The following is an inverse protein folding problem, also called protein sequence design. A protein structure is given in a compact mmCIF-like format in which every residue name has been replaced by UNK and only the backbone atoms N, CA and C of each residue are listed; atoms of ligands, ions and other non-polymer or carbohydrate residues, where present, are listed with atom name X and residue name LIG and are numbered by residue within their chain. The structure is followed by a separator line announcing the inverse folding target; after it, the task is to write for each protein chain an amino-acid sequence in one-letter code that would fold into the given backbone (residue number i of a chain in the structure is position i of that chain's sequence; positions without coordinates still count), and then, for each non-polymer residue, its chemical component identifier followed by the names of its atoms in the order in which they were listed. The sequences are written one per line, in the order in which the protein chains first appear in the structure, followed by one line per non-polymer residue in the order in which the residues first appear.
data_IF_404531880979
#
_entry.id   IF_404531880979
#
_cell.length_a   1.000
_cell.length_b   1.000
_cell.length_c   1.000
_cell.angle_alpha   90.00
_cell.angle_beta   90.00
_cell.angle_gamma   90.00
#
_symmetry.space_group_name_H-M   'P 1'
#
loop_
_entity.id
_entity.type
_entity.pdbx_description
1 polymer ?
#
# COMPACT_ATOMS: atom_id res chain seq x y z
N UNK A 1 -28.08 13.25 18.79
CA UNK A 1 -26.70 13.48 18.42
C UNK A 1 -26.40 12.36 16.82
N UNK A 2 -26.22 13.33 16.06
CA UNK A 2 -25.66 12.20 15.14
C UNK A 2 -23.93 11.87 15.13
N UNK A 3 -23.46 10.44 15.77
CA UNK A 3 -22.47 9.95 16.20
C UNK A 3 -21.64 9.65 15.05
N UNK A 4 -21.56 10.71 14.08
CA UNK A 4 -20.37 11.06 13.03
C UNK A 4 -19.12 10.38 13.49
N UNK A 5 -18.96 8.95 13.04
CA UNK A 5 -17.72 8.27 13.15
C UNK A 5 -17.08 8.01 11.71
N UNK A 6 -16.05 9.12 11.67
CA UNK A 6 -15.49 9.42 10.43
C UNK A 6 -13.87 8.07 10.32
N UNK A 7 -13.99 7.74 9.71
CA UNK A 7 -12.59 6.71 9.41
C UNK A 7 -11.59 7.50 9.51
N UNK A 8 -10.70 6.93 9.54
CA UNK A 8 -9.15 7.44 9.67
C UNK A 8 -8.27 6.78 9.24
N UNK A 9 -7.21 6.98 8.22
CA UNK A 9 -6.23 6.08 7.81
C UNK A 9 -4.98 6.78 8.16
N UNK A 10 -4.08 5.62 8.19
CA UNK A 10 -2.49 6.35 8.39
C UNK A 10 -2.04 5.65 7.11
N UNK A 11 -1.08 7.04 6.46
CA UNK A 11 -0.09 6.60 5.29
C UNK A 11 0.98 5.63 5.54
N UNK A 12 1.31 5.02 5.11
CA UNK A 12 2.21 3.90 5.74
C UNK A 12 4.03 4.44 5.76
N UNK A 13 3.94 5.45 5.08
CA UNK A 13 5.79 6.09 5.76
C UNK A 13 5.39 6.66 6.70
N UNK A 14 3.90 6.92 7.50
CA UNK A 14 4.32 7.73 8.75
C UNK A 14 4.52 6.88 10.39
N UNK A 15 4.25 5.19 9.22
CA UNK A 15 4.91 4.22 10.58
C UNK A 15 6.14 4.27 10.73
N UNK A 16 6.46 3.50 11.31
CA UNK A 16 8.51 3.09 11.69
C UNK A 16 8.43 2.31 10.60
N UNK A 17 9.92 1.88 9.97
CA UNK A 17 10.31 1.23 9.51
C UNK A 17 10.22 -0.20 10.19
N UNK A 18 9.43 -1.19 9.66
CA UNK A 18 9.83 -2.55 10.35
C UNK A 18 8.85 -3.69 9.79
N UNK A 19 8.23 -4.51 10.36
CA UNK A 19 7.46 -5.55 9.21
C UNK A 19 5.91 -5.24 9.51
N UNK A 20 5.42 -6.18 8.99
CA UNK A 20 4.01 -5.71 8.94
C UNK A 20 3.09 -5.63 10.12
N UNK A 21 3.86 -6.63 11.03
CA UNK A 21 2.77 -7.15 11.67
C UNK A 21 2.76 -5.90 13.18
N UNK A 22 4.30 -4.96 13.07
CA UNK A 22 4.35 -3.96 13.97
C UNK A 22 3.64 -2.93 13.50
N UNK A 23 3.65 -2.63 11.97
CA UNK A 23 3.15 -1.54 11.54
C UNK A 23 1.52 -1.22 12.06
N UNK A 24 0.91 -3.04 11.73
CA UNK A 24 -0.88 -3.25 11.68
C UNK A 24 -1.11 -3.04 13.61
N UNK A 25 -0.10 -3.44 14.40
CA UNK A 25 0.01 -3.05 15.93
C UNK A 25 -0.07 -1.94 16.67
N UNK A 26 0.80 -0.95 15.76
CA UNK A 26 0.92 0.56 16.16
C UNK A 26 -0.23 1.28 15.44
N UNK A 27 -0.56 0.69 14.35
CA UNK A 27 -2.13 1.64 13.46
C UNK A 27 -3.50 1.10 14.75
N UNK A 28 -3.37 0.05 15.37
CA UNK A 28 -4.06 -0.22 15.96
C UNK A 28 -4.40 0.19 17.36
N UNK A 29 -3.00 0.57 18.20
CA UNK A 29 -2.79 1.35 19.07
C UNK A 29 -3.09 2.71 19.29
N UNK A 30 -2.98 3.23 18.01
CA UNK A 30 -2.84 4.56 17.54
C UNK A 30 -4.84 5.02 17.31
N UNK A 31 -5.29 3.82 17.35
CA UNK A 31 -7.19 3.75 16.81
C UNK A 31 -7.13 4.40 15.40
N UNK A 32 -6.11 3.67 14.59
CA UNK A 32 -6.33 3.74 12.85
C UNK A 32 -7.93 3.14 12.68
N UNK A 33 -8.14 3.70 11.52
CA UNK A 33 -9.48 2.08 11.07
C UNK A 33 -8.76 1.57 9.93
N UNK A 34 -7.89 2.21 8.90
CA UNK A 34 -6.89 1.89 8.19
C UNK A 34 -4.98 1.98 7.69
N UNK A 35 -4.60 1.21 6.89
CA UNK A 35 -3.44 1.50 6.12
C UNK A 35 -3.34 2.35 5.20
N UNK A 36 -2.96 2.93 4.62
CA UNK A 36 -2.66 2.88 2.70
C UNK A 36 -1.49 2.93 2.76
N UNK A 37 -1.10 1.66 1.80
CA UNK A 37 -0.29 0.97 1.36
C UNK A 37 0.92 1.94 0.70
N UNK A 38 1.97 2.45 0.39
CA UNK A 38 2.99 2.72 -0.21
C UNK A 38 3.73 2.34 -1.38
N UNK A 39 3.63 2.03 -2.80
CA UNK A 39 4.45 1.71 -3.35
C UNK A 39 4.98 2.59 -4.13
N UNK A 40 6.28 3.13 -4.14
CA UNK A 40 6.70 3.97 -4.59
C UNK A 40 7.72 3.50 -5.70
N UNK A 41 8.62 4.78 -6.09
CA UNK A 41 9.50 4.26 -7.26
C UNK A 41 10.65 3.38 -6.60
N UNK A 42 11.30 2.75 -4.85
CA UNK A 42 11.80 2.15 -5.06
C UNK A 42 12.17 0.50 -5.65
N UNK A 43 12.82 0.07 -6.04
CA UNK A 43 13.16 -1.42 -6.27
C UNK A 43 12.57 -2.58 -5.23
N UNK A 44 12.89 -1.68 -4.14
CA UNK A 44 12.53 -2.73 -3.16
C UNK A 44 10.38 -2.46 -2.64
N UNK A 45 10.45 -1.12 -3.34
CA UNK A 45 8.80 -1.31 -3.09
C UNK A 45 8.28 -1.69 -4.66
N UNK A 46 8.72 -1.14 -5.70
CA UNK A 46 7.99 -2.25 -6.92
C UNK A 46 7.98 -3.82 -6.79
N UNK A 47 8.82 -4.15 -6.22
CA UNK A 47 8.93 -6.07 -5.98
C UNK A 47 7.60 -6.48 -5.02
N UNK A 48 7.23 -5.27 -4.08
CA UNK A 48 5.89 -5.55 -3.44
C UNK A 48 4.83 -6.11 -4.32
N UNK A 49 5.07 -5.74 -5.60
CA UNK A 49 3.61 -5.62 -6.90
C UNK A 49 3.91 -6.97 -7.33
N UNK A 50 4.65 -8.10 -6.81
CA UNK A 50 5.24 -9.30 -7.08
C UNK A 50 4.53 -10.07 -6.05
N UNK A 51 4.29 -10.05 -5.14
CA UNK A 51 4.10 -10.72 -3.82
C UNK A 51 3.37 -11.87 -4.90
N UNK A 52 3.14 -13.12 -3.90
CA UNK A 52 2.87 -14.55 -3.94
C UNK A 52 1.81 -14.43 -3.11
N UNK A 53 0.57 -15.58 -3.18
CA UNK A 53 -0.18 -16.03 -1.89
C UNK A 53 -0.12 -15.74 -0.65
N UNK A 54 1.52 -16.03 -0.49
CA UNK A 54 1.82 -16.22 0.91
C UNK A 54 1.88 -14.98 1.48
N UNK A 55 2.55 -13.76 0.85
CA UNK A 55 2.83 -12.36 1.27
C UNK A 55 1.59 -11.78 1.48
N UNK A 56 0.26 -12.07 0.67
CA UNK A 56 -1.11 -11.73 0.73
C UNK A 56 -1.82 -12.37 1.83
N UNK A 57 -1.47 -14.02 1.92
CA UNK A 57 -2.35 -14.54 3.14
C UNK A 57 -1.89 -13.95 4.35
N UNK A 58 -0.49 -13.39 4.31
CA UNK A 58 0.13 -13.11 5.58
C UNK A 58 -0.92 -11.60 6.05
N UNK A 59 -0.73 -11.06 5.10
CA UNK A 59 -1.45 -9.33 5.26
C UNK A 59 -2.91 -9.91 5.56
N UNK A 60 -3.65 -10.66 5.15
CA UNK A 60 -5.00 -11.56 5.11
C UNK A 60 -5.18 -11.38 6.92
N UNK A 61 -4.37 -11.87 7.33
CA UNK A 61 -4.01 -12.58 8.69
C UNK A 61 -3.74 -11.76 9.53
N UNK A 62 -2.68 -10.81 9.13
CA UNK A 62 -2.59 -9.37 10.43
C UNK A 62 -3.49 -8.52 10.48
N UNK A 63 -4.50 -8.22 8.99
CA UNK A 63 -5.66 -7.74 9.15
C UNK A 63 -6.71 -7.77 10.10
N UNK A 64 -7.16 -9.14 9.89
CA UNK A 64 -7.92 -9.89 11.08
C UNK A 64 -7.46 -9.91 12.00
N UNK A 65 -6.37 -10.26 12.58
CA UNK A 65 -5.65 -10.12 13.96
C UNK A 65 -5.92 -8.80 14.56
N UNK A 66 -5.47 -7.81 13.95
CA UNK A 66 -5.82 -6.42 14.49
C UNK A 66 -6.73 -5.14 14.02
N UNK A 67 -7.42 -6.29 13.22
CA UNK A 67 -8.56 -5.72 12.76
C UNK A 67 -8.84 -3.84 12.04
N UNK A 68 -7.58 -3.96 11.49
CA UNK A 68 -7.41 -2.83 10.82
C UNK A 68 -6.98 -3.02 9.17
N UNK A 69 -7.85 -2.48 8.19
CA UNK A 69 -7.28 -2.86 6.76
C UNK A 69 -6.33 -2.14 5.84
N UNK A 70 -6.49 -2.52 4.56
CA UNK A 70 -5.12 -2.01 3.73
C UNK A 70 -6.42 -1.62 3.04
N UNK A 71 -6.77 -0.56 2.18
CA UNK A 71 -8.22 -0.33 1.31
C UNK A 71 -7.91 0.11 0.38
N UNK A 72 -6.28 1.03 0.53
CA UNK A 72 -6.06 2.26 -0.66
C UNK A 72 -4.52 1.76 -0.77
N UNK A 73 -3.95 2.34 -2.27
CA UNK A 73 -2.65 2.15 -2.41
C UNK A 73 -2.28 3.52 -2.73
N UNK A 74 -1.29 3.94 -2.30
CA UNK A 74 -1.03 5.02 -2.63
C UNK A 74 0.51 4.65 -3.90
N UNK A 75 0.27 4.79 -5.28
CA UNK A 75 1.50 4.25 -6.70
C UNK A 75 1.91 5.35 -6.77
N UNK A 76 2.78 5.89 -6.13
CA UNK A 76 4.06 7.28 -6.61
C UNK A 76 4.98 6.50 -7.52
N UNK A 77 5.09 5.08 -8.00
CA UNK A 77 5.90 4.84 -8.71
C UNK A 77 6.00 5.53 -10.41
N UNK A 78 4.47 5.80 -10.24
CA UNK A 78 4.25 6.60 -11.95
C UNK A 78 5.20 8.29 -12.21
N UNK A 79 5.67 8.10 -10.46
CA UNK A 79 6.85 9.68 -10.63
C UNK A 79 7.83 9.42 -11.50
N UNK A 80 8.31 8.10 -10.99
CA UNK A 80 9.78 7.40 -12.19
C UNK A 80 8.83 6.98 -13.69
N UNK A 81 7.74 6.37 -13.52
CA UNK A 81 7.46 5.35 -14.52
C UNK A 81 6.39 6.46 -15.04
N UNK A 82 6.18 7.88 -15.39
CA UNK A 82 5.15 8.04 -15.86
C UNK A 82 4.13 7.55 -17.46
N UNK A 83 2.76 7.82 -17.44
CA UNK A 83 1.96 7.48 -18.86
C UNK A 83 2.31 8.60 -20.01
N UNK A 84 2.73 9.57 -19.33
CA UNK A 84 2.51 11.29 -20.23
C UNK A 84 4.25 10.69 -21.02
N UNK A 85 5.08 9.88 -20.60
CA UNK A 85 5.86 9.62 -21.08
C UNK A 85 6.21 9.88 -22.79
N UNK A 86 7.46 10.48 -22.95
CA UNK A 86 7.89 10.59 -24.75
C UNK A 86 8.30 9.63 -25.01
N UNK A 87 9.11 8.86 -24.26
CA UNK A 87 9.78 7.76 -24.09
C UNK A 87 8.69 6.59 -23.97
N UNK A 88 9.02 5.58 -25.28
CA UNK A 88 7.65 4.68 -25.60
C UNK A 88 8.34 3.12 -24.33
N UNK A 89 9.64 3.20 -24.50
CA UNK A 89 9.94 2.10 -23.05
C UNK A 89 9.47 2.63 -22.03
N UNK A 90 10.08 3.65 -21.41
CA UNK A 90 8.94 4.57 -20.15
C UNK A 90 6.96 4.00 -20.03
N UNK A 91 6.93 4.41 -21.20
CA UNK A 91 5.31 4.06 -20.94
C UNK A 91 5.04 2.56 -21.10
N UNK A 92 5.42 1.85 -21.71
CA UNK A 92 5.18 0.62 -21.82
C UNK A 92 5.40 0.17 -20.54
N UNK A 93 6.57 0.29 -19.44
CA UNK A 93 6.86 -0.18 -18.16
C UNK A 93 5.74 0.39 -17.11
N UNK A 94 5.60 1.79 -17.63
CA UNK A 94 4.24 2.10 -16.39
C UNK A 94 3.01 1.76 -16.51
N UNK A 95 2.51 1.32 -17.60
CA UNK A 95 1.40 0.36 -18.36
C UNK A 95 1.55 -1.15 -17.68
N UNK A 96 2.61 -2.08 -17.94
CA UNK A 96 2.82 -2.78 -16.85
C UNK A 96 2.66 -3.10 -15.38
N UNK A 97 3.27 -1.68 -14.91
CA UNK A 97 3.45 -1.42 -13.83
C UNK A 97 1.60 -1.46 -13.03
N UNK A 98 0.97 -0.48 -13.87
CA UNK A 98 -0.43 -0.42 -13.32
C UNK A 98 -1.05 -1.43 -13.50
N UNK A 99 -1.35 -2.54 -14.34
CA UNK A 99 -1.73 -3.72 -14.40
C UNK A 99 -1.44 -4.15 -13.31
N UNK A 100 -0.72 -4.93 -12.61
CA UNK A 100 -0.20 -5.21 -11.44
C UNK A 100 -0.39 -4.91 -10.13
N UNK A 101 -0.64 -3.57 -9.84
CA UNK A 101 -1.26 -2.24 -9.17
C UNK A 101 -2.74 -2.87 -9.25
N UNK A 102 -3.20 -3.40 -10.19
CA UNK A 102 -4.60 -3.44 -10.12
C UNK A 102 -5.17 -4.70 -10.19
N UNK A 103 -4.14 -5.82 -10.53
CA UNK A 103 -4.79 -7.38 -10.42
C UNK A 103 -3.61 -8.07 -9.58
#
# INVERSE_FOLDING_TARGET
MFNISNQVEIYEKALPKGNWSEKFKIAKQFNFDFIELSINESPERLADLDWGDQEINNLNKLQSEYQIKIRSICFSGHRKYPLGSYNETIRTTALALLKNVLF
#
